data_IF_444867236075
#
_entry.id   IF_444867236075
#
_cell.length_a   1.000
_cell.length_b   1.000
_cell.length_c   1.000
_cell.angle_alpha   90.00
_cell.angle_beta   90.00
_cell.angle_gamma   90.00
#
_symmetry.space_group_name_H-M   'P 1'
#
loop_
_entity.id
_entity.type
_entity.pdbx_description
1 polymer ?
#
# COMPACT_ATOMS: atom_id res chain seq x y z
N UNK A 1 18.97 13.46 -1.51
CA UNK A 1 19.64 13.61 -0.35
C UNK A 1 19.97 15.04 0.59
N UNK A 2 19.56 15.02 1.98
CA UNK A 2 19.92 15.89 2.87
C UNK A 2 20.98 15.78 3.72
N UNK A 3 22.32 16.32 3.13
CA UNK A 3 23.33 15.99 4.31
C UNK A 3 22.83 16.83 5.53
N UNK A 4 22.49 17.65 5.60
CA UNK A 4 22.44 18.45 6.91
C UNK A 4 20.55 18.84 7.17
N UNK A 5 19.71 17.76 7.71
CA UNK A 5 18.38 18.17 7.59
C UNK A 5 17.76 19.50 8.80
N UNK A 6 18.99 19.82 9.57
CA UNK A 6 18.72 21.34 10.53
C UNK A 6 19.38 22.84 9.97
N UNK A 7 19.88 22.23 9.10
CA UNK A 7 20.16 23.61 8.02
C UNK A 7 19.33 23.88 6.84
N UNK A 8 18.45 22.47 6.54
CA UNK A 8 17.24 23.27 5.70
C UNK A 8 16.16 23.53 6.38
N UNK A 9 15.79 23.25 7.93
CA UNK A 9 14.94 23.51 8.45
C UNK A 9 15.08 24.95 8.66
N UNK A 10 16.31 25.27 8.56
CA UNK A 10 16.94 27.33 9.67
C UNK A 10 16.74 27.60 8.00
N UNK A 11 16.68 26.89 6.86
CA UNK A 11 16.61 27.68 5.59
C UNK A 11 15.96 28.80 4.93
N UNK A 12 14.33 28.44 5.46
CA UNK A 12 13.30 28.60 5.35
C UNK A 12 12.92 28.18 3.98
N UNK A 13 13.63 27.30 2.89
CA UNK A 13 13.41 26.86 2.13
C UNK A 13 11.79 25.38 2.32
N UNK A 14 11.23 25.79 1.09
CA UNK A 14 10.28 24.82 1.43
C UNK A 14 10.77 23.38 0.84
N UNK A 15 10.54 22.60 1.90
CA UNK A 15 10.94 20.86 1.69
C UNK A 15 10.11 20.19 1.63
N UNK A 16 9.19 19.86 0.78
CA UNK A 16 8.43 18.79 0.79
C UNK A 16 8.84 17.21 1.23
N UNK A 17 7.62 17.13 2.49
CA UNK A 17 7.97 15.78 3.08
C UNK A 17 7.19 15.06 3.15
N UNK A 18 6.07 14.97 2.31
CA UNK A 18 4.66 14.84 2.53
C UNK A 18 4.40 14.63 0.69
N UNK A 19 3.98 13.38 0.28
CA UNK A 19 3.57 13.26 -1.07
C UNK A 19 2.25 12.98 -0.95
N UNK A 20 1.48 13.67 -1.64
CA UNK A 20 -0.41 13.10 -1.15
C UNK A 20 -0.67 12.86 -3.03
N UNK A 21 -0.89 12.10 -3.23
CA UNK A 21 -1.31 11.49 -4.61
C UNK A 21 -2.88 10.60 -4.76
N UNK A 22 -3.09 10.27 -6.00
CA UNK A 22 -3.93 8.87 -5.88
C UNK A 22 -3.37 7.97 -6.55
N UNK A 23 -3.68 6.51 -6.23
CA UNK A 23 -3.13 5.43 -6.81
C UNK A 23 -2.59 5.74 -7.53
N UNK A 24 -3.28 5.79 -8.94
CA UNK A 24 -3.09 5.25 -10.57
C UNK A 24 -2.28 6.29 -11.13
N UNK A 25 -2.18 7.92 -9.79
CA UNK A 25 -1.13 8.76 -10.91
C UNK A 25 0.32 8.49 -9.95
N UNK A 26 0.53 8.21 -9.24
CA UNK A 26 2.22 7.98 -8.52
C UNK A 26 2.88 6.51 -8.85
N UNK A 27 2.09 5.98 -9.43
CA UNK A 27 1.99 4.46 -9.78
C UNK A 27 4.00 4.17 -10.56
N UNK A 28 3.90 5.77 -11.57
CA UNK A 28 5.16 5.29 -12.30
C UNK A 28 6.22 6.60 -12.25
N UNK A 29 7.27 6.24 -12.19
CA UNK A 29 8.38 7.19 -11.84
C UNK A 29 8.84 7.47 -10.47
N UNK A 30 8.14 7.44 -9.82
CA UNK A 30 8.70 7.99 -8.48
C UNK A 30 9.96 6.38 -7.89
N UNK A 31 11.32 7.42 -7.87
CA UNK A 31 12.48 6.54 -7.80
C UNK A 31 13.37 7.12 -6.41
N UNK A 32 13.16 7.55 -5.74
CA UNK A 32 13.56 8.40 -4.81
C UNK A 32 13.87 6.82 -3.15
N UNK A 33 14.82 7.09 -3.06
CA UNK A 33 15.57 6.18 -2.13
C UNK A 33 15.62 6.20 -0.73
N UNK A 34 14.68 7.81 -0.45
CA UNK A 34 14.78 8.35 1.08
C UNK A 34 13.11 8.70 1.06
N UNK A 35 12.12 7.18 1.11
CA UNK A 35 10.92 6.98 1.36
C UNK A 35 10.79 5.97 2.38
N UNK A 36 10.75 6.86 3.69
CA UNK A 36 10.57 5.76 5.07
C UNK A 36 9.31 5.38 5.39
N UNK A 37 8.10 6.06 4.76
CA UNK A 37 6.66 5.27 5.14
C UNK A 37 6.08 5.67 3.90
N UNK A 38 4.83 4.97 4.05
CA UNK A 38 4.23 4.59 3.04
C UNK A 38 2.53 4.58 3.52
N UNK A 39 1.40 5.79 3.55
CA UNK A 39 0.17 5.47 4.14
C UNK A 39 -0.86 4.92 2.65
N UNK A 40 -1.05 4.23 2.68
CA UNK A 40 -2.66 3.97 1.55
C UNK A 40 -4.29 4.18 2.88
N UNK A 41 -4.37 5.11 1.97
CA UNK A 41 -5.90 5.59 2.59
C UNK A 41 -6.55 4.76 1.42
N UNK A 42 -8.01 3.90 2.10
CA UNK A 42 -8.78 3.38 1.40
C UNK A 42 -8.50 2.28 0.58
N UNK A 43 -8.99 1.62 0.34
CA UNK A 43 -9.05 0.06 -0.37
C UNK A 43 -8.31 0.10 -1.46
N UNK A 44 -7.23 -0.47 -1.63
CA UNK A 44 -6.62 -1.26 -2.87
C UNK A 44 -7.78 -1.64 -3.73
N UNK A 45 -7.62 -1.42 -5.17
CA UNK A 45 -8.10 -2.19 -6.14
C UNK A 45 -7.57 -3.61 -6.47
N UNK A 46 -6.04 -3.92 -6.64
CA UNK A 46 -5.37 -4.81 -6.97
C UNK A 46 -4.26 -5.05 -5.68
N UNK A 47 -4.06 -6.55 -5.60
CA UNK A 47 -2.58 -6.69 -5.15
C UNK A 47 -1.52 -6.31 -6.28
N UNK A 48 -1.43 -6.25 -7.33
CA UNK A 48 -0.30 -5.62 -8.01
C UNK A 48 -0.11 -3.46 -7.74
N UNK A 49 -0.93 -3.35 -7.49
CA UNK A 49 -1.50 -2.23 -6.84
C UNK A 49 -0.67 -1.66 -5.27
N UNK A 50 -1.23 -2.58 -4.70
CA UNK A 50 -0.85 -2.66 -3.07
C UNK A 50 1.02 -2.73 -3.35
N UNK A 51 1.07 -4.05 -3.85
CA UNK A 51 2.40 -4.37 -3.91
C UNK A 51 3.36 -3.44 -4.38
N UNK A 52 2.87 -2.77 -5.54
CA UNK A 52 3.84 -1.67 -6.39
C UNK A 52 4.06 -0.26 -5.30
N UNK A 53 2.69 0.02 -4.44
CA UNK A 53 2.98 1.29 -3.28
C UNK A 53 3.66 0.98 -2.00
N UNK A 54 3.82 -0.16 -1.76
CA UNK A 54 4.67 -1.18 -0.32
C UNK A 54 5.99 -0.80 -0.89
N UNK A 55 6.49 -1.17 -2.19
CA UNK A 55 7.77 -1.15 -2.91
C UNK A 55 8.45 0.32 -3.33
N UNK A 56 7.48 0.86 -2.84
CA UNK A 56 8.11 2.56 -2.68
C UNK A 56 8.65 2.94 -1.91
N UNK A 57 8.92 2.19 -0.80
CA UNK A 57 9.03 2.14 0.63
C UNK A 57 10.15 1.24 1.20
N UNK A 58 11.31 1.74 1.63
CA UNK A 58 12.70 1.31 1.85
C UNK A 58 13.39 0.32 1.06
N UNK A 59 13.23 1.81 -0.18
CA UNK A 59 14.22 1.60 -1.47
C UNK A 59 15.72 2.27 -1.34
N UNK A 60 16.04 2.39 -0.20
CA UNK A 60 17.11 3.08 0.58
C UNK A 60 18.02 1.79 0.55
N UNK A 61 19.51 2.14 1.18
CA UNK A 61 20.07 1.25 1.28
C UNK A 61 20.18 0.77 2.85
N UNK A 62 20.43 -0.26 2.52
CA UNK A 62 20.18 -1.44 4.28
C UNK A 62 20.86 -0.59 5.33
N UNK A 63 20.20 -0.22 6.22
CA UNK A 63 20.68 0.35 7.74
C UNK A 63 22.01 -0.35 7.99
N UNK A 64 23.08 -0.21 8.14
CA UNK A 64 24.04 -1.02 8.70
C UNK A 64 23.66 -0.73 10.59
N UNK A 65 22.88 0.00 10.36
CA UNK A 65 22.35 0.39 11.82
C UNK A 65 21.13 -0.16 12.87
N UNK A 66 21.00 -1.61 11.69
CA UNK A 66 20.02 -2.56 12.20
C UNK A 66 18.25 -1.78 12.62
N UNK A 67 18.73 -0.48 12.67
CA UNK A 67 16.90 0.27 12.74
C UNK A 67 15.65 0.45 11.58
N UNK A 68 15.00 -0.62 11.66
CA UNK A 68 14.38 -0.82 10.81
C UNK A 68 12.93 0.28 10.93
N UNK A 69 13.03 1.13 9.83
CA UNK A 69 12.72 2.83 9.86
C UNK A 69 11.30 2.62 9.10
N UNK A 70 11.44 1.78 8.17
CA UNK A 70 10.25 1.67 7.05
C UNK A 70 9.18 0.76 6.82
N UNK A 71 8.50 2.00 7.27
CA UNK A 71 6.57 1.86 7.80
C UNK A 71 5.64 1.76 6.30
N UNK A 72 5.13 0.80 6.14
CA UNK A 72 3.75 0.75 5.21
C UNK A 72 2.29 0.83 6.21
N UNK A 73 1.77 2.04 6.44
CA UNK A 73 0.37 2.02 6.92
C UNK A 73 -0.96 1.59 6.01
N UNK A 74 -1.87 1.04 5.96
CA UNK A 74 -3.57 0.51 5.23
C UNK A 74 -3.86 0.92 6.11
N UNK A 75 -5.03 1.91 5.95
CA UNK A 75 -5.98 2.73 6.61
C UNK A 75 -7.52 2.35 5.36
N UNK A 76 -8.43 1.35 6.07
CA UNK A 76 -9.27 1.09 5.17
C UNK A 76 -10.56 0.78 6.08
N UNK A 77 -11.86 0.93 5.41
CA UNK A 77 -13.33 1.18 5.32
C UNK A 77 -13.48 -0.12 4.52
N UNK A 78 -14.88 -0.89 5.51
CA UNK A 78 -15.80 -1.16 4.46
C UNK A 78 -16.86 -0.05 3.67
N UNK A 79 -16.64 0.75 3.80
CA UNK A 79 -17.34 1.45 2.83
C UNK A 79 -16.79 2.06 1.77
N UNK A 80 -15.15 1.95 1.77
CA UNK A 80 -14.62 1.99 0.22
C UNK A 80 -14.66 0.64 0.10
N UNK A 81 -14.56 -0.43 0.28
CA UNK A 81 -14.51 -1.60 -0.55
C UNK A 81 -16.21 -2.15 -0.97
N UNK A 82 -17.11 -1.44 -0.38
CA UNK A 82 -18.65 -1.12 -1.00
C UNK A 82 -18.63 -0.35 -2.25
N UNK A 83 -18.02 0.67 -1.95
CA UNK A 83 -18.12 1.68 -3.00
C UNK A 83 -17.28 1.13 -4.05
N UNK A 84 -16.29 0.63 -4.36
CA UNK A 84 -15.48 -0.01 -5.11
C UNK A 84 -16.42 -0.77 -6.12
N UNK A 85 -16.26 -2.02 -5.40
CA UNK A 85 -17.76 -3.26 -6.10
C UNK A 85 -18.67 -2.37 -6.54
N UNK A 86 -19.74 -1.70 -5.80
CA UNK A 86 -20.23 -0.81 -6.49
C UNK A 86 -20.13 -0.20 -8.15
N UNK A 87 -18.53 0.59 -8.14
CA UNK A 87 -18.10 1.17 -9.00
C UNK A 87 -18.21 0.28 -9.99
N UNK A 88 -18.07 -0.86 -10.15
CA UNK A 88 -17.78 -1.67 -11.15
C UNK A 88 -19.00 -1.88 -12.12
N UNK A 89 -19.98 -1.65 -11.66
CA UNK A 89 -21.28 -1.55 -12.38
C UNK A 89 -22.00 -0.30 -12.51
N UNK A 90 -20.80 0.50 -12.70
CA UNK A 90 -21.60 2.04 -13.36
C UNK A 90 -21.35 2.07 -14.32
N UNK A 91 -22.37 2.83 -15.54
CA UNK A 91 -22.58 2.91 -17.04
C UNK A 91 -20.66 3.53 -17.00
N UNK A 92 -20.45 2.40 -17.80
CA UNK A 92 -18.64 2.68 -18.46
C UNK A 92 -19.06 4.17 -20.08
N UNK A 93 -17.87 5.57 -20.31
CA UNK A 93 -18.02 5.95 -20.88
C UNK A 93 -18.51 5.01 -22.48
N UNK A 94 -18.56 5.76 -23.55
CA UNK A 94 -18.65 4.66 -25.08
C UNK A 94 -16.89 5.12 -25.16
N UNK A 95 -16.41 3.60 -25.53
CA UNK A 95 -15.16 3.58 -25.74
C UNK A 95 -14.74 3.90 -27.82
N UNK A 96 -14.39 4.96 -27.55
CA UNK A 96 -13.96 5.62 -28.86
C UNK A 96 -14.08 4.60 -29.94
N UNK A 97 -14.60 4.50 -31.06
CA UNK A 97 -14.51 3.55 -32.56
C UNK A 97 -12.91 2.80 -33.19
N UNK A 98 -12.33 3.99 -32.87
CA UNK A 98 -10.77 3.87 -32.88
C UNK A 98 -9.97 2.81 -32.12
N UNK A 99 -10.58 2.59 -30.98
CA UNK A 99 -9.83 1.89 -29.98
C UNK A 99 -11.04 -0.03 -29.63
N UNK A 100 -9.76 -0.72 -30.20
CA UNK A 100 -10.40 -2.09 -30.07
C UNK A 100 -9.87 -2.39 -28.78
N UNK A 101 -11.23 -2.67 -27.85
CA UNK A 101 -10.66 -3.47 -26.37
C UNK A 101 -9.85 -4.95 -26.68
N UNK A 102 -9.07 -5.36 -25.76
CA UNK A 102 -8.51 -6.37 -25.53
C UNK A 102 -9.11 -7.21 -24.88
N UNK A 103 -9.68 -6.69 -24.06
CA UNK A 103 -10.50 -7.81 -22.82
C UNK A 103 -12.36 -7.21 -23.31
N UNK A 104 -13.38 -7.81 -23.09
CA UNK A 104 -14.70 -7.30 -22.98
C UNK A 104 -14.84 -6.80 -21.61
N UNK A 105 -16.20 -6.01 -21.75
CA UNK A 105 -16.45 -4.80 -20.32
C UNK A 105 -16.91 -6.10 -18.95
N UNK A 106 -17.28 -7.33 -19.38
CA UNK A 106 -17.55 -8.29 -18.52
C UNK A 106 -16.59 -8.94 -17.96
N UNK A 107 -15.15 -9.44 -18.92
CA UNK A 107 -14.64 -10.27 -18.47
C UNK A 107 -13.38 -8.92 -17.76
N UNK A 108 -13.73 -7.33 -17.99
CA UNK A 108 -12.78 -6.77 -17.04
C UNK A 108 -13.02 -6.71 -15.78
N UNK A 109 -14.76 -6.31 -15.91
CA UNK A 109 -15.47 -6.71 -14.36
C UNK A 109 -14.94 -7.78 -13.56
N UNK A 110 -15.14 -9.05 -13.96
CA UNK A 110 -15.05 -10.24 -13.37
C UNK A 110 -13.35 -10.00 -13.16
N UNK A 111 -12.60 -9.46 -13.63
CA UNK A 111 -11.06 -9.74 -13.08
C UNK A 111 -11.10 -8.49 -12.13
N UNK A 112 -11.36 -7.34 -12.47
CA UNK A 112 -11.51 -6.29 -11.06
C UNK A 112 -12.46 -7.04 -9.67
N UNK A 113 -13.52 -7.16 -9.73
CA UNK A 113 -13.83 -8.53 -8.67
C UNK A 113 -13.34 -9.01 -8.07
N UNK A 114 -12.82 -10.15 -8.94
CA UNK A 114 -11.76 -11.38 -8.40
C UNK A 114 -10.05 -10.71 -7.21
N UNK A 115 -9.75 -9.35 -8.02
CA UNK A 115 -8.63 -8.43 -7.88
C UNK A 115 -9.36 -8.50 -6.07
N UNK A 116 -10.19 -7.68 -5.73
CA UNK A 116 -10.85 -6.82 -4.59
C UNK A 116 -11.23 -7.79 -3.48
N UNK A 117 -12.08 -8.88 -4.31
CA UNK A 117 -12.22 -10.48 -3.22
C UNK A 117 -10.65 -10.66 -3.20
N UNK A 118 -9.71 -11.26 -3.68
CA UNK A 118 -8.37 -11.68 -2.88
C UNK A 118 -7.40 -10.79 -1.95
N UNK A 119 -7.62 -9.44 -2.48
CA UNK A 119 -7.40 -7.93 -1.64
C UNK A 119 -7.97 -8.22 -0.25
N UNK A 120 -9.50 -8.68 -0.34
CA UNK A 120 -10.33 -8.63 0.87
C UNK A 120 -9.57 -9.70 1.53
N UNK A 121 -9.34 -11.26 1.16
CA UNK A 121 -8.74 -12.47 1.90
C UNK A 121 -7.51 -12.50 2.27
N UNK A 122 -6.90 -11.54 1.71
CA UNK A 122 -5.62 -11.48 2.50
C UNK A 122 -5.35 -10.23 3.71
N UNK A 123 -5.82 -9.24 3.11
CA UNK A 123 -5.81 -8.25 4.41
C UNK A 123 -6.73 -8.32 5.05
N UNK A 124 -7.80 -8.90 5.33
CA UNK A 124 -9.15 -8.39 6.54
C UNK A 124 -9.16 -9.91 7.06
N UNK A 125 -9.75 -10.97 5.83
CA UNK A 125 -10.40 -12.63 6.40
C UNK A 125 -9.34 -13.11 6.78
N UNK A 126 -8.12 -12.88 7.80
CA UNK A 126 -7.32 -13.25 7.91
C UNK A 126 -6.22 -14.46 7.41
N UNK A 127 -6.10 -14.39 5.89
CA UNK A 127 -5.55 -15.24 5.35
C UNK A 127 -3.56 -15.22 6.00
N UNK A 128 -2.97 -16.19 5.50
CA UNK A 128 -1.89 -17.03 5.80
C UNK A 128 -0.55 -15.06 5.61
N UNK A 129 0.59 -15.77 5.90
CA UNK A 129 1.44 -15.30 5.92
C UNK A 129 1.51 -14.06 4.36
N UNK A 130 1.84 -12.74 4.67
CA UNK A 130 1.21 -11.61 3.18
C UNK A 130 2.49 -12.19 2.42
N UNK A 131 4.00 -12.46 3.05
CA UNK A 131 4.80 -12.81 2.18
C UNK A 131 4.87 -13.81 1.33
N UNK A 132 4.12 -14.53 2.35
CA UNK A 132 3.66 -16.12 1.25
C UNK A 132 2.74 -16.21 0.15
N UNK A 133 1.54 -15.58 0.87
CA UNK A 133 0.56 -15.31 -0.27
C UNK A 133 0.79 -14.59 -1.40
N UNK A 134 1.95 -13.40 -1.29
CA UNK A 134 1.77 -12.29 -2.16
C UNK A 134 3.27 -13.26 -3.34
N UNK A 135 3.96 -14.01 -2.64
CA UNK A 135 4.62 -15.00 -3.31
C UNK A 135 3.82 -16.25 -4.19
N UNK A 136 2.82 -16.57 -4.07
CA UNK A 136 1.98 -17.42 -4.97
C UNK A 136 1.04 -16.44 -5.76
N UNK A 137 0.78 -15.39 -5.27
CA UNK A 137 0.10 -14.28 -6.24
C UNK A 137 0.48 -13.83 -7.32
N UNK A 138 1.67 -13.08 -6.87
CA UNK A 138 2.72 -12.93 -8.03
C UNK A 138 3.90 -13.40 -8.10
N UNK A 139 3.85 -14.51 -8.10
CA UNK A 139 5.17 -16.10 -8.33
C UNK A 139 5.34 -15.81 -9.92
N UNK A 140 6.65 -16.43 -10.51
CA UNK A 140 6.76 -16.52 -11.93
C UNK A 140 6.06 -17.39 -12.97
N UNK A 141 4.85 -17.33 -13.72
CA UNK A 141 4.06 -17.89 -14.03
C UNK A 141 4.91 -19.36 -14.86
N UNK A 142 6.22 -18.56 -15.22
CA UNK A 142 7.27 -19.85 -16.00
C UNK A 142 7.74 -20.65 -15.23
N UNK A 143 8.02 -20.31 -13.65
CA UNK A 143 8.42 -21.32 -12.73
C UNK A 143 7.97 -22.56 -12.11
N UNK A 144 8.05 -23.48 -11.57
CA UNK A 144 7.10 -24.17 -10.64
C UNK A 144 6.54 -23.85 -9.90
N UNK A 145 5.68 -23.40 -9.34
CA UNK A 145 5.31 -23.24 -7.85
C UNK A 145 5.82 -23.72 -6.91
N UNK A 146 6.39 -22.80 -5.59
CA UNK A 146 6.86 -23.18 -4.86
C UNK A 146 6.51 -23.85 -4.08
N UNK A 147 6.73 -25.10 -3.53
CA UNK A 147 5.47 -26.32 -3.04
C UNK A 147 5.29 -26.02 -1.34
N UNK A 148 5.96 -25.05 -0.82
CA UNK A 148 6.20 -24.16 0.49
C UNK A 148 6.39 -23.04 0.65
N UNK A 149 5.97 -21.89 0.96
CA UNK A 149 6.26 -20.66 0.98
C UNK A 149 6.32 -20.18 2.90
N UNK A 150 7.23 -20.65 3.41
CA UNK A 150 7.81 -20.75 5.13
C UNK A 150 7.15 -19.02 5.51
N UNK A 151 6.25 -19.01 6.54
CA UNK A 151 5.89 -17.94 6.87
C UNK A 151 6.85 -16.71 7.55
N UNK A 152 7.04 -15.53 7.00
CA UNK A 152 8.09 -14.56 7.35
C UNK A 152 8.64 -14.53 8.27
N UNK A 153 7.90 -14.96 9.75
CA UNK A 153 8.09 -14.83 10.82
C UNK A 153 7.88 -13.14 11.88
N UNK A 154 8.52 -12.07 11.26
CA UNK A 154 8.28 -11.08 12.22
C UNK A 154 8.14 -10.03 10.79
N UNK A 155 7.98 -9.85 9.88
CA UNK A 155 7.86 -9.09 8.41
C UNK A 155 6.47 -8.72 7.93
N UNK A 156 5.15 -9.61 8.22
CA UNK A 156 3.81 -9.04 7.94
C UNK A 156 3.05 -8.82 9.20
N UNK A 157 2.28 -8.29 9.29
CA UNK A 157 1.39 -8.27 10.46
C UNK A 157 0.09 -9.19 11.01
N UNK A 158 -0.21 -10.16 9.50
CA UNK A 158 -0.35 -11.65 10.15
C UNK A 158 0.96 -12.49 11.24
N UNK A 159 1.99 -12.38 10.37
CA UNK A 159 3.02 -12.73 11.92
C UNK A 159 3.46 -12.25 13.06
N UNK A 160 3.52 -11.34 13.24
CA UNK A 160 4.11 -10.50 14.38
C UNK A 160 2.54 -10.43 14.94
N UNK A 161 1.29 -10.64 14.81
CA UNK A 161 0.05 -10.91 15.24
C UNK A 161 -0.83 -9.58 15.42
N UNK A 162 -0.41 -8.12 14.64
CA UNK A 162 -0.77 -7.64 14.66
C UNK A 162 -2.27 -7.31 14.02
N UNK A 163 -2.73 -8.22 13.63
CA UNK A 163 -4.02 -8.49 12.85
C UNK A 163 -5.06 -8.80 13.78
N UNK A 164 -4.59 -9.12 15.06
CA UNK A 164 -5.77 -9.57 16.34
C UNK A 164 -6.49 -7.37 16.38
N UNK A 165 -5.47 -7.00 16.38
CA UNK A 165 -5.95 -5.41 17.09
C UNK A 165 -6.63 -4.19 15.08
N UNK A 166 -6.33 -5.31 14.10
CA UNK A 166 -6.96 -4.49 12.72
C UNK A 166 -8.17 -4.40 12.94
N UNK A 167 -9.26 -4.18 13.85
CA UNK A 167 -10.62 -3.50 13.51
C UNK A 167 -10.73 -2.60 14.73
N UNK A 168 -10.17 -1.90 15.00
CA UNK A 168 -9.95 -0.41 15.91
C UNK A 168 -11.14 0.67 14.95
N UNK A 169 -12.08 1.23 15.11
CA UNK A 169 -12.66 2.44 14.14
C UNK A 169 -12.11 3.71 14.90
N UNK A 170 -11.09 4.23 13.50
CA UNK A 170 -10.80 5.56 13.66
C UNK A 170 -11.39 6.60 13.17
N UNK A 171 -11.29 7.69 14.21
CA UNK A 171 -12.17 8.56 13.64
C UNK A 171 -11.33 9.28 12.75
N UNK A 172 -12.10 10.43 11.86
CA UNK A 172 -11.26 11.19 10.96
C UNK A 172 -10.48 12.35 12.14
N UNK A 173 -10.67 13.02 13.20
CA UNK A 173 -10.00 13.30 13.96
C UNK A 173 -8.83 12.48 14.13
N UNK A 174 -8.68 11.77 14.83
CA UNK A 174 -7.54 10.32 14.97
C UNK A 174 -6.90 10.37 13.89
N UNK A 175 -7.51 10.33 12.58
CA UNK A 175 -6.39 9.80 11.31
C UNK A 175 -5.62 11.40 11.31
N UNK A 176 -6.48 12.69 11.08
CA UNK A 176 -5.38 13.75 11.38
C UNK A 176 -4.14 13.57 12.47
N UNK A 177 -4.91 13.10 13.22
CA UNK A 177 -3.74 13.56 14.52
C UNK A 177 -3.02 12.49 14.02
N UNK A 178 -3.12 10.89 13.81
CA UNK A 178 -2.00 9.99 13.18
C UNK A 178 -1.27 10.82 11.87
N UNK A 179 -1.70 11.05 11.28
CA UNK A 179 -0.52 11.66 10.69
C UNK A 179 0.09 13.01 10.71
N UNK A 180 -0.71 13.95 11.55
CA UNK A 180 0.69 15.00 12.06
C UNK A 180 1.67 14.40 12.90
N UNK A 181 1.35 13.56 13.98
CA UNK A 181 1.85 12.71 14.67
C UNK A 181 3.09 11.97 13.57
N UNK A 182 2.86 10.86 12.66
CA UNK A 182 3.19 10.13 11.77
C UNK A 182 4.49 11.17 10.78
N UNK A 183 3.64 12.08 10.10
CA UNK A 183 5.01 12.89 9.17
C UNK A 183 5.29 14.36 10.11
N UNK A 184 4.45 14.68 11.10
CA UNK A 184 5.22 16.17 11.62
C UNK A 184 5.89 16.26 13.01
N UNK A 185 5.12 15.31 13.61
CA UNK A 185 6.17 15.34 15.12
C UNK A 185 7.22 13.93 15.34
N UNK A 186 6.93 13.15 14.48
CA UNK A 186 7.95 11.80 14.83
C UNK A 186 8.00 11.12 13.10
N UNK A 187 8.52 11.82 12.13
CA UNK A 187 9.07 11.79 10.93
C UNK A 187 10.11 10.55 10.73
N UNK A 188 10.86 9.76 11.94
CA UNK A 188 11.53 8.59 11.74
C UNK A 188 10.67 6.99 11.67
N UNK A 189 8.86 7.91 12.31
CA UNK A 189 8.39 6.54 11.98
C UNK A 189 8.31 5.51 13.57
N UNK A 190 9.16 6.45 14.82
CA UNK A 190 8.74 5.92 16.18
C UNK A 190 7.34 6.40 17.03
N UNK A 191 5.91 5.52 16.53
CA UNK A 191 4.95 5.70 16.91
C UNK A 191 5.13 5.71 18.26
N UNK A 192 5.16 6.73 19.93
CA UNK A 192 5.61 6.27 20.68
C UNK A 192 3.50 5.71 21.41
N UNK A 193 3.51 4.76 22.06
CA UNK A 193 2.55 4.28 22.64
C UNK A 193 1.94 4.49 23.38
#
# INVERSE_FOLDING_TARGET
EVADPESIINSKAFYPRVLLATTGSIGAGLDSLDVYAVVRMGFPTSIFELTQEMGRCGRGRANTTSMVTDNVHLLLSCQDFVYLNTRLYKPSPSVPGTISPILSVQKEKDSQQQNLTDLLKMIVLKGDCWHAQLGHLLGNPIEPPLLELNACAIACPKCTGEMKTYIMPVLRSGLSLFLADTFINHPSGDITP
#
